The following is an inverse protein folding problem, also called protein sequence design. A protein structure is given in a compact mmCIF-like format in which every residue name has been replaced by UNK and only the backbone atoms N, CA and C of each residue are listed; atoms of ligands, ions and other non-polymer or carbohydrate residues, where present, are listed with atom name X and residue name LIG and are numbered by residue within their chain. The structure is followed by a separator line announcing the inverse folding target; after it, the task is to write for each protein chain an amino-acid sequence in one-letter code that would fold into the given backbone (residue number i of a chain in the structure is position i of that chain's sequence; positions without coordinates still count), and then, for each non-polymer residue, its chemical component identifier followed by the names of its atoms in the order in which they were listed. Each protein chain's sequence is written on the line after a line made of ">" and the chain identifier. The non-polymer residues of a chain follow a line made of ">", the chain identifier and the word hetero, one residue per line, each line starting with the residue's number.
data_IF_813730347372
#
_entry.id   IF_813730347372
#
_cell.length_a   1.000
_cell.length_b   1.000
_cell.length_c   1.000
_cell.angle_alpha   90.00
_cell.angle_beta   90.00
_cell.angle_gamma   90.00
#
_symmetry.space_group_name_H-M   'P 1'
#
loop_
_entity.id
_entity.type
_entity.pdbx_description
1 polymer ?
#
# COMPACT_ATOMS: atom_id res chain seq x y z
N UNK A 1 -22.66 -1.00 13.55
CA UNK A 1 -23.41 -2.58 13.16
C UNK A 1 -22.52 -2.95 12.44
N UNK A 2 -22.39 -4.37 11.99
CA UNK A 2 -21.60 -4.90 11.07
C UNK A 2 -22.38 -5.30 9.60
N UNK A 3 -21.80 -4.97 8.84
CA UNK A 3 -22.07 -5.01 7.72
C UNK A 3 -20.99 -5.57 6.62
N UNK A 4 -21.52 -5.49 4.73
CA UNK A 4 -20.64 -5.99 4.21
C UNK A 4 -18.89 -5.04 4.14
N UNK A 5 -19.47 -3.49 3.99
CA UNK A 5 -18.26 -2.80 4.30
C UNK A 5 -17.44 -2.92 5.23
N UNK A 6 -18.04 -3.06 6.30
CA UNK A 6 -17.02 -3.50 7.51
C UNK A 6 -16.38 -4.89 7.66
N UNK A 7 -17.07 -5.97 7.01
CA UNK A 7 -16.42 -6.90 6.59
C UNK A 7 -14.93 -6.62 5.71
N UNK A 8 -15.72 -5.75 4.37
CA UNK A 8 -13.87 -5.50 3.76
C UNK A 8 -13.34 -4.95 4.32
N UNK A 9 -13.14 -3.94 5.12
CA UNK A 9 -12.68 -2.90 5.72
C UNK A 9 -11.42 -3.93 7.01
N UNK A 10 -11.80 -4.89 7.58
CA UNK A 10 -11.74 -5.66 8.79
C UNK A 10 -10.50 -6.69 8.05
N UNK A 11 -11.35 -7.23 6.90
CA UNK A 11 -10.07 -8.40 5.43
C UNK A 11 -9.22 -7.58 5.36
N UNK A 12 -9.42 -6.08 4.69
CA UNK A 12 -8.23 -5.45 4.13
C UNK A 12 -7.17 -5.37 5.28
N UNK A 13 -7.19 -4.83 6.53
CA UNK A 13 -6.66 -4.50 7.72
C UNK A 13 -5.86 -6.01 7.79
N UNK A 14 -6.31 -7.25 7.66
CA UNK A 14 -5.91 -8.23 8.26
C UNK A 14 -4.94 -8.49 7.30
N UNK A 15 -5.38 -8.71 5.95
CA UNK A 15 -4.47 -8.56 4.28
C UNK A 15 -3.05 -8.21 4.45
N UNK A 16 -3.62 -6.74 4.55
CA UNK A 16 -2.23 -5.17 4.94
C UNK A 16 -1.57 -6.12 6.16
N UNK A 17 -2.05 -6.26 7.37
CA UNK A 17 -1.04 -6.46 8.38
C UNK A 17 -0.34 -7.91 8.08
N UNK A 18 -0.87 -9.01 7.46
CA UNK A 18 -0.26 -10.50 7.21
C UNK A 18 1.01 -9.90 6.18
N UNK A 19 0.81 -8.98 5.11
CA UNK A 19 2.09 -8.95 4.54
C UNK A 19 2.68 -7.89 4.49
N UNK A 20 3.06 -7.36 5.61
CA UNK A 20 3.89 -6.72 6.54
C UNK A 20 4.71 -7.18 7.70
N UNK A 21 3.83 -7.73 8.52
CA UNK A 21 4.10 -8.08 10.11
C UNK A 21 5.58 -8.50 10.62
N UNK A 22 6.27 -9.32 9.55
CA UNK A 22 7.57 -10.19 9.48
C UNK A 22 7.85 -9.02 10.12
N UNK A 23 8.59 -9.40 11.41
CA UNK A 23 10.03 -8.45 12.02
C UNK A 23 9.53 -6.54 11.89
N UNK A 24 8.35 -6.36 12.15
CA UNK A 24 8.10 -5.19 11.96
C UNK A 24 7.03 -4.99 13.05
N UNK A 25 6.11 -5.71 12.91
CA UNK A 25 4.78 -4.98 14.25
C UNK A 25 3.93 -6.20 14.08
N UNK A 26 2.66 -5.68 15.04
CA UNK A 26 1.73 -6.78 14.86
C UNK A 26 0.27 -6.19 14.14
N UNK A 27 -0.60 -7.03 13.88
CA UNK A 27 -1.64 -6.70 13.32
C UNK A 27 -2.43 -5.50 14.42
N UNK A 28 -2.53 -5.77 15.88
CA UNK A 28 -3.40 -4.72 16.62
C UNK A 28 -2.33 -3.29 16.10
N UNK A 29 -1.30 -3.10 15.94
CA UNK A 29 -0.49 -1.66 15.60
C UNK A 29 -1.36 -1.59 14.26
N UNK A 30 -0.72 -2.04 13.51
CA UNK A 30 -1.66 -2.03 11.72
C UNK A 30 -2.94 -1.54 11.92
N UNK A 31 -3.85 -2.31 12.13
CA UNK A 31 -5.60 -1.76 12.72
C UNK A 31 -5.54 -0.32 13.07
N UNK A 32 -4.76 -0.30 14.22
CA UNK A 32 -5.06 0.87 15.12
C UNK A 32 -4.30 2.08 14.38
N UNK A 33 -3.27 1.70 13.60
CA UNK A 33 -2.91 3.07 12.44
C UNK A 33 -3.40 3.46 11.31
N UNK A 34 -4.07 2.45 10.95
CA UNK A 34 -5.04 2.54 9.60
C UNK A 34 -6.32 3.47 10.49
N UNK A 35 -6.88 3.38 11.37
CA UNK A 35 -7.94 3.54 12.08
C UNK A 35 -7.94 4.87 12.23
N UNK A 36 -6.82 5.72 13.17
CA UNK A 36 -6.45 6.46 13.43
C UNK A 36 -6.28 7.46 12.37
N UNK A 37 -5.89 7.52 11.65
CA UNK A 37 -5.58 8.25 10.31
C UNK A 37 -6.94 8.18 9.41
N UNK A 38 -8.31 7.70 9.60
CA UNK A 38 -9.39 7.26 9.12
C UNK A 38 -9.27 7.02 7.40
N UNK A 39 -8.00 5.99 6.93
CA UNK A 39 -8.01 5.73 5.94
C UNK A 39 -9.28 5.13 5.04
N UNK A 40 -10.04 4.47 5.79
CA UNK A 40 -11.43 4.00 5.00
C UNK A 40 -12.43 5.47 4.27
N UNK A 41 -12.61 6.30 5.75
CA UNK A 41 -13.07 7.46 4.85
C UNK A 41 -12.31 7.98 3.61
N UNK A 42 -11.25 8.51 4.24
CA UNK A 42 -10.44 9.48 3.29
C UNK A 42 -10.18 8.51 1.86
N UNK A 43 -10.13 7.35 1.13
CA UNK A 43 -10.39 6.63 0.42
C UNK A 43 -11.36 6.81 -0.28
N UNK A 44 -13.00 6.51 0.44
CA UNK A 44 -14.08 6.97 -0.16
C UNK A 44 -14.23 8.29 -0.62
N UNK A 45 -13.44 9.32 -0.06
CA UNK A 45 -13.52 11.11 -0.70
C UNK A 45 -13.12 10.57 -1.83
N UNK A 46 -11.65 9.74 -1.75
CA UNK A 46 -10.21 10.02 -2.97
C UNK A 46 -11.13 9.27 -4.01
N UNK A 47 -11.87 8.19 -4.14
CA UNK A 47 -12.63 7.85 -5.42
C UNK A 47 -13.82 8.94 -5.75
N UNK A 48 -14.07 9.90 -5.32
CA UNK A 48 -15.22 11.05 -6.21
C UNK A 48 -14.11 12.10 -6.50
N UNK A 49 -13.11 12.18 -6.32
CA UNK A 49 -12.73 13.43 -6.86
C UNK A 49 -11.48 13.12 -7.52
N UNK A 50 -10.65 12.15 -7.47
CA UNK A 50 -9.22 11.24 -8.03
C UNK A 50 -9.66 11.47 -9.65
N UNK A 51 -8.57 12.21 -10.34
CA UNK A 51 -8.97 12.80 -11.66
C UNK A 51 -6.89 12.35 -12.71
N UNK A 52 -6.33 12.04 -11.96
CA UNK A 52 -5.11 12.38 -12.44
C UNK A 52 -4.06 11.20 -11.07
N UNK A 53 -3.53 10.26 -12.30
CA UNK A 53 -2.34 9.32 -11.48
C UNK A 53 -1.14 10.43 -10.54
N UNK A 54 -1.33 11.94 -10.64
CA UNK A 54 -0.49 12.59 -9.83
C UNK A 54 -1.33 13.25 -8.65
N UNK A 55 -2.91 13.19 -8.49
CA UNK A 55 -3.43 13.18 -7.58
C UNK A 55 -3.61 12.05 -6.51
N UNK A 56 -3.00 11.03 -6.83
CA UNK A 56 -3.08 9.93 -6.34
C UNK A 56 -1.30 9.66 -5.54
N UNK A 57 -0.95 10.13 -5.89
CA UNK A 57 0.66 10.63 -5.76
C UNK A 57 1.07 11.39 -4.46
N UNK A 58 -0.03 12.38 -4.75
CA UNK A 58 -0.17 13.48 -3.69
C UNK A 58 -1.10 12.97 -2.25
N UNK A 59 -2.19 11.99 -2.51
CA UNK A 59 -2.65 11.29 -1.60
C UNK A 59 -1.43 10.25 -0.94
N UNK A 60 -1.16 9.35 -1.32
CA UNK A 60 -0.17 8.32 -1.19
C UNK A 60 0.88 8.94 -0.28
N UNK A 61 1.58 9.90 -0.60
CA UNK A 61 2.29 10.74 0.08
C UNK A 61 1.74 11.43 1.33
N UNK A 62 0.59 12.04 1.30
CA UNK A 62 0.03 12.31 2.34
C UNK A 62 -0.39 11.54 3.66
N UNK A 63 -1.27 10.26 2.86
CA UNK A 63 -1.47 9.48 3.90
C UNK A 63 -0.30 8.26 4.37
N UNK A 64 0.75 8.31 3.31
CA UNK A 64 2.01 7.63 3.92
C UNK A 64 2.58 8.64 4.92
N UNK A 65 2.73 9.01 5.15
CA UNK A 65 3.80 10.39 6.31
C UNK A 65 2.94 10.40 7.18
N UNK A 66 1.43 10.43 7.43
CA UNK A 66 0.67 10.51 8.60
C UNK A 66 0.90 8.86 9.10
N UNK A 67 0.59 8.13 8.00
CA UNK A 67 0.69 6.27 9.01
C UNK A 67 2.25 5.93 9.57
N UNK A 68 2.96 6.86 8.79
CA UNK A 68 4.56 6.25 9.38
C UNK A 68 4.25 6.36 10.58
N UNK A 69 3.53 8.23 10.84
CA UNK A 69 3.52 8.93 12.09
C UNK A 69 3.04 8.12 13.45
N UNK A 70 1.74 7.51 12.90
CA UNK A 70 0.50 6.74 13.63
C UNK A 70 1.47 5.39 14.18
N UNK A 71 2.15 4.88 13.34
CA UNK A 71 3.22 3.47 13.47
C UNK A 71 3.94 3.75 14.73
N UNK A 72 5.00 4.77 14.03
CA UNK A 72 6.06 4.59 14.91
C UNK A 72 5.87 5.65 16.62
N UNK A 73 4.67 6.03 16.25
CA UNK A 73 4.32 6.44 17.91
C UNK A 73 3.36 5.37 18.73
N UNK A 74 2.82 3.98 18.42
CA UNK A 74 1.84 3.06 18.31
C UNK A 74 3.58 1.96 18.72
N UNK A 75 4.33 1.80 18.42
CA UNK A 75 5.82 1.21 18.20
C UNK A 75 6.21 1.39 19.19
N UNK A 76 6.38 3.02 19.38
CA UNK A 76 7.20 3.16 20.79
C UNK A 76 6.29 3.17 22.36
N UNK A 77 5.02 3.53 22.21
CA UNK A 77 4.14 3.00 23.10
C UNK A 77 3.75 1.37 23.85
N UNK A 78 4.67 0.37 22.38
CA UNK A 78 4.21 -0.70 22.94
C UNK A 78 5.91 -1.55 23.37
N UNK A 79 6.64 0.10 23.45
CA UNK A 79 8.40 -0.74 23.91
C UNK A 79 8.97 -1.31 22.65
N UNK A 80 8.74 -0.53 21.61
CA UNK A 80 9.15 -1.49 20.20
C UNK A 80 10.22 -0.68 19.54
N UNK A 81 11.43 -0.62 19.65
CA UNK A 81 12.66 0.39 18.30
C UNK A 81 12.04 -0.37 17.53
N UNK A 82 11.56 -0.30 16.25
CA UNK A 82 11.32 -0.46 14.66
C UNK A 82 11.71 0.52 14.14
N UNK A 83 12.28 0.79 12.88
CA UNK A 83 12.44 2.31 12.07
C UNK A 83 11.05 1.88 11.16
N UNK A 84 9.98 3.01 10.80
CA UNK A 84 9.07 2.47 10.07
C UNK A 84 9.25 3.10 8.61
N UNK A 85 10.02 2.28 7.46
CA UNK A 85 10.17 2.68 6.48
C UNK A 85 8.76 2.75 5.39
N UNK A 86 8.91 4.13 4.50
CA UNK A 86 8.44 4.27 3.17
C UNK A 86 7.75 3.00 2.67
N UNK A 87 8.46 2.22 2.67
CA UNK A 87 8.08 1.06 1.27
C UNK A 87 7.15 0.01 2.53
N UNK A 88 7.34 0.28 3.54
CA UNK A 88 6.66 -1.05 4.28
C UNK A 88 4.81 -0.47 4.47
N UNK A 89 4.60 0.77 4.98
CA UNK A 89 3.84 1.64 4.45
C UNK A 89 2.93 1.58 3.39
N UNK A 90 3.46 1.70 2.21
CA UNK A 90 3.38 1.63 0.87
C UNK A 90 3.00 0.60 0.57
N UNK A 91 3.40 -0.27 1.12
CA UNK A 91 2.38 -2.25 1.12
C UNK A 91 1.55 -2.01 1.63
N UNK A 92 1.14 -1.51 2.71
CA UNK A 92 -0.15 -1.37 4.03
C UNK A 92 -1.04 -0.95 2.95
N UNK A 93 -0.82 -0.01 2.59
CA UNK A 93 -1.84 0.95 1.70
C UNK A 93 -2.73 0.34 0.25
N UNK A 94 -1.05 0.00 -0.47
CA UNK A 94 -1.66 -1.01 -1.88
C UNK A 94 -2.28 -2.35 -1.38
N UNK A 95 -2.20 -3.00 -0.25
CA UNK A 95 -3.12 -4.03 -0.13
C UNK A 95 -4.60 -3.96 0.35
N UNK A 96 -4.43 -2.75 1.86
CA UNK A 96 -5.33 -2.03 1.89
C UNK A 96 -6.52 -2.05 0.64
N UNK A 97 -6.23 -0.89 -0.73
CA UNK A 97 -6.77 -0.29 -1.55
C UNK A 97 -7.16 -1.75 -2.37
N UNK A 98 -6.02 -2.48 -2.42
CA UNK A 98 -6.42 -3.70 -3.39
C UNK A 98 -7.59 -4.41 -2.99
N UNK A 99 -7.68 -4.66 -1.91
CA UNK A 99 -8.63 -5.59 -1.12
C UNK A 99 -10.00 -4.60 -1.28
N UNK A 100 -9.72 -3.53 -1.01
CA UNK A 100 -11.32 -2.64 -0.86
C UNK A 100 -11.79 -2.04 -2.27
N UNK A 101 -10.77 -1.35 -3.27
CA UNK A 101 -11.25 -1.38 -4.81
C UNK A 101 -10.95 -2.08 -5.81
N UNK A 102 -9.61 -2.45 -6.15
CA UNK A 102 -8.78 -2.83 -7.17
C UNK A 102 -9.74 -4.43 -7.49
N UNK A 103 -9.75 -5.51 -6.59
CA UNK A 103 -10.38 -6.61 -6.80
C UNK A 103 -12.29 -6.76 -6.77
N UNK A 104 -12.69 -5.36 -6.57
CA UNK A 104 -13.91 -5.07 -6.75
C UNK A 104 -14.40 -4.26 -7.48
N UNK A 105 -13.67 -3.65 -7.99
CA UNK A 105 -13.79 -2.60 -9.38
C UNK A 105 -12.62 -2.35 -10.10
N UNK A 106 -12.05 -3.31 -10.85
CA UNK A 106 -10.63 -3.23 -11.73
C UNK A 106 -10.62 -2.10 -12.82
N UNK A 107 -12.06 -1.97 -12.89
CA UNK A 107 -12.08 -0.79 -13.87
C UNK A 107 -12.36 1.28 -13.39
N UNK A 108 -12.58 1.04 -12.09
CA UNK A 108 -12.59 2.38 -11.62
C UNK A 108 -10.96 3.04 -12.02
N UNK A 109 -11.24 4.02 -12.24
CA UNK A 109 -10.12 5.24 -12.11
C UNK A 109 -8.96 4.84 -10.97
N UNK A 110 -9.31 5.20 -9.50
CA UNK A 110 -8.95 5.12 -8.68
C UNK A 110 -7.83 3.18 -9.14
N UNK A 111 -8.57 1.94 -9.41
CA UNK A 111 -8.20 0.78 -9.56
C UNK A 111 -7.22 0.91 -10.86
N UNK A 112 -7.24 1.94 -11.67
CA UNK A 112 -5.86 1.62 -12.96
C UNK A 112 -4.99 2.78 -12.17
N UNK A 113 -4.74 3.08 -11.31
CA UNK A 113 -3.73 4.28 -11.14
C UNK A 113 -3.16 3.78 -9.47
N UNK A 114 -3.80 3.18 -8.65
CA UNK A 114 -3.42 3.12 -7.30
C UNK A 114 -1.87 1.90 -7.69
N UNK A 115 -1.07 1.91 -6.89
CA UNK A 115 0.29 1.92 -6.49
C UNK A 115 0.21 0.18 -6.25
N UNK A 116 0.55 -1.18 -7.30
CA UNK A 116 0.61 -2.18 -6.39
C UNK A 116 1.40 -2.95 -5.66
N UNK A 117 1.00 -3.73 -4.80
CA UNK A 117 2.09 -4.14 -3.64
C UNK A 117 3.33 -4.53 -4.26
N UNK A 118 4.13 -3.51 -3.67
CA UNK A 118 5.38 -3.98 -4.12
C UNK A 118 6.02 -5.06 -3.29
N UNK A 119 6.94 -5.99 -3.33
CA UNK A 119 7.50 -6.90 -2.99
C UNK A 119 8.97 -7.66 -3.66
N UNK A 120 9.61 -8.55 -3.02
CA UNK A 120 11.03 -9.11 -3.40
C UNK A 120 10.48 -9.82 -4.77
N UNK A 121 9.41 -10.56 -4.57
CA UNK A 121 8.95 -11.51 -5.61
C UNK A 121 8.45 -10.95 -6.93
N UNK A 122 7.45 -9.87 -6.84
CA UNK A 122 7.61 -8.62 -7.48
C UNK A 122 8.38 -8.13 -8.56
N UNK A 123 9.31 -7.46 -8.05
CA UNK A 123 10.88 -6.59 -8.12
C UNK A 123 11.99 -7.54 -8.70
N UNK A 124 11.91 -8.93 -8.28
CA UNK A 124 12.68 -9.94 -8.73
C UNK A 124 12.30 -10.09 -10.47
N UNK A 125 11.25 -10.34 -10.61
CA UNK A 125 10.38 -10.96 -11.74
C UNK A 125 9.89 -10.10 -13.22
N UNK A 126 9.72 -8.64 -12.44
CA UNK A 126 10.33 -7.50 -13.53
C UNK A 126 11.38 -7.54 -14.26
N UNK A 127 12.49 -7.70 -13.59
CA UNK A 127 14.16 -7.96 -14.20
C UNK A 127 14.47 -7.02 -14.58
N UNK A 128 13.95 -5.58 -15.08
CA UNK A 128 13.91 -4.67 -15.80
C UNK A 128 14.08 -3.16 -15.03
N UNK A 129 13.06 -3.68 -13.65
CA UNK A 129 13.48 -2.53 -12.72
C UNK A 129 14.60 -2.96 -11.34
N UNK A 130 15.14 -1.77 -11.16
CA UNK A 130 16.24 -1.55 -9.92
C UNK A 130 15.76 -2.41 -8.43
N UNK A 131 16.70 -3.36 -8.61
CA UNK A 131 16.49 -4.42 -7.48
C UNK A 131 16.89 -3.16 -5.71
N UNK A 132 16.07 -2.91 -5.24
CA UNK A 132 16.12 -2.56 -3.93
C UNK A 132 15.16 -3.13 -2.72
N UNK A 133 15.62 -3.36 -1.67
CA UNK A 133 15.06 -3.83 -0.14
C UNK A 133 13.12 -3.03 -0.28
N UNK A 134 12.50 -3.38 -0.45
CA UNK A 134 11.25 -2.97 -0.45
C UNK A 134 10.45 -2.60 0.56
N UNK A 135 11.47 -3.46 1.74
CA UNK A 135 10.80 -2.81 3.22
C UNK A 135 11.78 -1.92 3.68
N UNK A 136 12.68 -1.44 3.16
CA UNK A 136 13.40 -0.39 3.53
C UNK A 136 13.62 0.97 2.48
N UNK A 137 12.68 1.32 1.75
CA UNK A 137 12.38 2.43 0.52
C UNK A 137 12.32 3.43 1.81
N UNK A 138 12.96 4.81 1.04
CA UNK A 138 12.73 5.90 1.56
C UNK A 138 11.57 6.61 0.73
N UNK A 139 10.69 7.58 0.86
CA UNK A 139 9.66 8.10 0.47
C UNK A 139 10.57 8.48 -1.31
N UNK A 140 11.20 9.00 -1.26
CA UNK A 140 11.94 9.40 -2.34
C UNK A 140 12.59 7.88 -3.69
N UNK A 141 13.31 7.26 -2.82
CA UNK A 141 13.31 5.95 -3.58
C UNK A 141 12.25 5.03 -3.90
N UNK A 142 10.93 5.02 -3.20
CA UNK A 142 9.72 4.98 -3.52
C UNK A 142 9.15 5.56 -5.17
N UNK A 143 9.49 7.01 -4.88
CA UNK A 143 9.04 7.38 -6.05
C UNK A 143 9.65 6.68 -7.22
N UNK A 144 10.92 6.85 -7.24
CA UNK A 144 11.99 6.59 -8.09
C UNK A 144 11.27 5.24 -8.64
N UNK A 145 11.36 4.24 -7.87
CA UNK A 145 10.42 2.68 -8.02
C UNK A 145 9.18 3.32 -8.81
N UNK A 146 8.39 3.93 -8.55
CA UNK A 146 6.86 3.85 -9.04
C UNK A 146 7.21 4.11 -10.71
N UNK A 147 8.12 5.72 -10.76
CA UNK A 147 8.11 5.53 -12.40
C UNK A 147 8.98 4.70 -12.79
N UNK A 148 9.78 3.89 -12.58
CA UNK A 148 10.20 2.64 -13.23
C UNK A 148 8.92 1.53 -13.19
N UNK A 149 8.17 1.38 -12.41
CA UNK A 149 6.82 0.53 -12.54
C UNK A 149 6.02 1.02 -13.44
N UNK A 150 5.86 2.57 -13.59
CA UNK A 150 4.91 3.21 -14.71
C UNK A 150 5.33 3.22 -16.07
N UNK A 151 6.70 2.67 -16.51
CA UNK A 151 7.44 2.53 -17.85
C UNK A 151 6.84 1.43 -18.11
N UNK A 152 7.19 0.21 -17.10
CA UNK A 152 6.46 -1.48 -17.26
C UNK A 152 5.75 -1.49 -17.89
N UNK A 153 4.91 -0.87 -17.03
CA UNK A 153 3.02 -1.05 -17.34
C UNK A 153 2.80 -0.53 -18.59
N UNK A 154 3.33 0.58 -19.17
CA UNK A 154 3.12 1.22 -20.42
C UNK A 154 1.76 1.50 -20.81
N UNK A 155 0.61 2.65 -19.90
CA UNK A 155 -0.60 2.91 -20.02
C UNK A 155 -1.18 1.46 -20.04
N UNK A 156 -0.85 0.49 -18.80
CA UNK A 156 -2.45 -0.62 -18.66
C UNK A 156 -2.32 -0.17 -17.16
N UNK A 157 -3.52 -0.74 -17.15
CA UNK A 157 -4.27 -0.61 -15.60
C UNK A 157 -2.78 -1.03 -14.74
N UNK A 158 -2.38 -0.33 -13.18
CA UNK A 158 -1.04 -0.27 -12.86
C UNK A 158 -1.42 -2.13 -11.86
N UNK A 159 -1.92 -2.40 -11.35
CA UNK A 159 -2.97 -3.74 -11.17
C UNK A 159 -2.33 -4.98 -11.50
N UNK A 160 -2.13 -4.80 -12.89
CA UNK A 160 -1.85 -5.81 -14.05
C UNK A 160 -0.03 -5.85 -13.76
N UNK A 161 0.28 -5.18 -13.47
CA UNK A 161 1.61 -5.87 -13.04
C UNK A 161 2.28 -6.96 -11.65
N UNK A 162 1.05 -7.13 -11.38
CA UNK A 162 0.12 -8.13 -10.38
C UNK A 162 0.90 -9.17 -11.28
N UNK A 163 0.97 -9.40 -12.52
CA UNK A 163 1.18 -10.77 -13.28
C UNK A 163 2.39 -11.52 -12.91
N UNK A 164 3.27 -10.75 -12.38
CA UNK A 164 4.60 -10.96 -12.08
C UNK A 164 4.90 -11.32 -10.77
N UNK A 165 4.23 -11.34 -10.05
CA UNK A 165 3.95 -11.56 -9.00
C UNK A 165 3.79 -13.41 -8.65
N UNK A 166 4.45 -13.90 -9.46
CA UNK A 166 4.27 -15.46 -9.22
C UNK A 166 5.32 -16.11 -8.46
N UNK A 167 5.20 -16.95 -7.15
CA UNK A 167 5.59 -17.23 -7.28
C UNK A 167 6.43 -18.55 -7.47
N UNK A 168 7.74 -18.17 -7.72
CA UNK A 168 8.63 -19.03 -8.28
C UNK A 168 9.21 -20.29 -6.92
N UNK A 169 8.30 -21.73 -7.65
CA UNK A 169 8.88 -23.04 -6.83
C UNK A 169 10.20 -23.17 -6.51
#
# INVERSE_FOLDING_TARGET
>A
MYNIEEHVHRYAIWAAARAVQRNFTTTKIIKKAIEDINLKDRLKTLILVVSSPNDFDIFHKEVSRELITSLEQALKKDGKEVEVYYGRVAKIISIYIKTTYVIRDSESYLSKIAHPPIDSILLKNLGNVSRRAWTTLTEDIYFELIEELRMVANNRPFWELEEYWQPTI
#
